data_IF_574874315666
#
_entry.id   IF_574874315666
#
_cell.length_a   1.000
_cell.length_b   1.000
_cell.length_c   1.000
_cell.angle_alpha   90.00
_cell.angle_beta   90.00
_cell.angle_gamma   90.00
#
_symmetry.space_group_name_H-M   'P 1'
#
loop_
_entity.id
_entity.type
_entity.pdbx_description
1 polymer ?
#
# COMPACT_ATOMS: atom_id res chain seq x y z
N UNK A 1 -1.40 14.51 24.97
CA UNK A 1 -0.54 14.01 24.01
C UNK A 1 0.37 13.04 23.86
N UNK A 2 0.06 11.76 24.20
CA UNK A 2 0.95 11.03 24.21
C UNK A 2 1.85 10.17 23.05
N UNK A 3 2.91 10.94 22.72
CA UNK A 3 3.63 10.04 21.96
C UNK A 3 3.90 9.05 21.78
N UNK A 4 3.45 7.74 20.66
CA UNK A 4 3.91 6.53 20.78
C UNK A 4 5.41 6.40 20.98
N UNK A 5 5.95 5.67 21.75
CA UNK A 5 7.87 5.68 21.40
C UNK A 5 7.51 4.52 20.37
N UNK A 6 9.04 5.72 19.61
CA UNK A 6 9.74 5.26 18.33
C UNK A 6 10.22 4.02 19.25
N UNK A 7 9.97 2.58 19.39
CA UNK A 7 10.90 1.59 19.72
C UNK A 7 11.44 1.40 18.18
N UNK A 8 12.94 0.51 18.67
CA UNK A 8 13.70 0.73 17.75
C UNK A 8 13.06 0.03 16.24
N UNK A 9 12.17 0.29 15.22
CA UNK A 9 11.20 -0.76 14.71
C UNK A 9 11.83 -1.96 14.00
N UNK A 10 12.90 -1.99 13.52
CA UNK A 10 13.55 -3.02 12.57
C UNK A 10 13.47 -2.84 11.27
N UNK A 11 14.04 -3.53 10.39
CA UNK A 11 13.92 -3.44 8.99
C UNK A 11 12.49 -4.29 8.82
N UNK A 12 11.59 -3.85 7.73
CA UNK A 12 10.35 -4.62 7.42
C UNK A 12 11.42 -5.69 6.50
N UNK A 13 11.07 -6.39 6.57
CA UNK A 13 11.53 -7.84 5.49
C UNK A 13 10.34 -8.41 4.98
N UNK A 14 9.18 -8.67 5.53
CA UNK A 14 8.19 -8.77 4.73
C UNK A 14 6.47 -8.05 4.74
N UNK A 15 5.48 -8.22 4.05
CA UNK A 15 4.31 -7.93 4.37
C UNK A 15 3.71 -8.88 3.58
N UNK A 16 2.70 -9.39 4.48
CA UNK A 16 1.50 -10.58 4.44
C UNK A 16 0.76 -10.18 4.16
N UNK A 17 -0.32 -10.04 3.29
CA UNK A 17 -1.87 -9.53 2.56
C UNK A 17 -2.48 -10.76 2.77
N UNK A 18 -3.19 -10.56 3.55
CA UNK A 18 -4.96 -10.67 3.63
C UNK A 18 -5.90 -10.00 2.86
N UNK A 19 -6.86 -10.36 2.04
CA UNK A 19 -7.40 -9.74 1.37
C UNK A 19 -9.00 -10.58 0.79
N UNK A 20 -8.68 -12.02 1.66
CA UNK A 20 -9.62 -12.91 1.22
C UNK A 20 -11.36 -12.62 1.94
N UNK A 21 -10.86 -12.54 3.18
CA UNK A 21 -12.27 -12.56 4.17
C UNK A 21 -11.95 -11.08 4.93
N UNK A 22 -13.10 -11.12 4.99
CA UNK A 22 -13.49 -9.88 6.57
C UNK A 22 -12.54 -10.51 7.83
N UNK A 23 -12.29 -9.50 8.74
CA UNK A 23 -11.55 -8.53 8.41
C UNK A 23 -10.58 -8.83 7.58
N UNK A 24 -10.35 -7.69 6.55
CA UNK A 24 -8.86 -7.39 5.68
C UNK A 24 -7.79 -7.33 6.60
N UNK A 25 -7.06 -7.75 6.63
CA UNK A 25 -5.40 -7.59 7.45
C UNK A 25 -4.36 -7.69 6.47
N UNK A 26 -3.53 -7.35 6.73
CA UNK A 26 -1.55 -7.02 6.43
C UNK A 26 -0.96 -6.90 8.23
N UNK A 27 0.10 -8.31 7.90
CA UNK A 27 0.82 -8.75 8.64
C UNK A 27 2.17 -8.13 7.96
N UNK A 28 2.57 -7.15 8.99
CA UNK A 28 4.28 -6.58 8.78
C UNK A 28 5.29 -7.42 9.57
N UNK A 29 6.21 -8.61 9.00
CA UNK A 29 7.46 -9.14 9.38
C UNK A 29 8.53 -8.62 9.39
N UNK A 30 9.09 -7.70 10.82
CA UNK A 30 10.65 -7.05 10.81
C UNK A 30 11.42 -7.93 11.41
N UNK A 31 12.47 -7.45 11.57
CA UNK A 31 13.93 -7.77 11.96
C UNK A 31 14.19 -7.37 12.80
N UNK A 32 14.39 -7.52 13.95
CA UNK A 32 14.62 -6.82 15.23
C UNK A 32 15.86 -6.97 15.38
N UNK A 33 16.58 -7.93 15.45
CA UNK A 33 18.13 -8.45 15.88
C UNK A 33 18.15 -9.57 15.26
N UNK A 34 18.97 -10.31 15.44
CA UNK A 34 19.57 -11.21 13.92
C UNK A 34 18.63 -12.73 13.85
N UNK A 35 18.15 -12.99 15.12
CA UNK A 35 17.33 -14.67 15.52
C UNK A 35 15.69 -13.65 16.09
N UNK A 36 15.19 -12.28 15.88
CA UNK A 36 14.47 -12.11 16.47
C UNK A 36 13.52 -11.56 15.81
N UNK A 37 12.60 -11.73 15.13
CA UNK A 37 11.37 -11.46 14.25
C UNK A 37 10.47 -11.39 14.84
N UNK A 38 9.59 -9.52 14.78
CA UNK A 38 8.24 -9.10 15.17
C UNK A 38 7.27 -9.34 14.20
N UNK A 39 6.07 -9.67 14.64
CA UNK A 39 5.35 -9.72 13.74
C UNK A 39 4.26 -8.64 14.02
N UNK A 40 3.76 -7.58 13.29
CA UNK A 40 2.98 -6.35 13.34
C UNK A 40 1.57 -6.61 12.64
N UNK A 41 0.25 -7.05 12.97
CA UNK A 41 -0.82 -7.19 12.77
C UNK A 41 -1.55 -5.79 12.29
N UNK A 42 -1.84 -5.40 11.54
CA UNK A 42 -2.92 -4.20 11.12
C UNK A 42 -4.35 -4.71 10.64
N UNK A 43 -5.64 -4.26 11.08
CA UNK A 43 -6.57 -4.92 10.49
C UNK A 43 -8.22 -3.68 10.18
N UNK A 44 -7.45 -3.36 9.13
CA UNK A 44 -7.92 -1.41 8.31
C UNK A 44 -9.93 -2.07 8.37
N UNK A 45 -10.84 -1.29 8.61
CA UNK A 45 -12.25 -1.44 8.71
C UNK A 45 -12.57 -1.00 6.92
N UNK A 46 -11.69 -0.28 6.28
CA UNK A 46 -12.09 -0.23 4.93
C UNK A 46 -10.94 -0.83 3.67
N UNK A 47 -11.30 -1.39 2.79
CA UNK A 47 -10.17 -1.25 1.92
C UNK A 47 -9.46 0.10 1.59
N UNK A 48 -9.77 1.44 1.48
CA UNK A 48 -9.32 2.82 1.52
C UNK A 48 -8.55 2.38 2.83
N UNK A 49 -8.97 1.96 3.91
CA UNK A 49 -8.04 2.25 5.07
C UNK A 49 -6.59 1.59 4.90
N UNK A 50 -6.90 -0.11 4.65
CA UNK A 50 -5.55 -0.75 3.96
C UNK A 50 -5.05 -0.46 3.48
N UNK A 51 -5.12 -0.01 2.07
CA UNK A 51 -4.57 0.76 1.05
C UNK A 51 -3.36 1.92 2.05
N UNK A 52 -4.14 3.01 2.82
CA UNK A 52 -3.48 4.58 2.77
C UNK A 52 -2.39 3.79 3.93
N UNK A 53 -3.03 3.27 5.19
CA UNK A 53 -2.40 2.62 6.41
C UNK A 53 -0.95 1.80 5.73
N UNK A 54 -0.71 0.95 4.75
CA UNK A 54 0.12 0.03 4.33
C UNK A 54 0.53 1.45 3.76
N UNK A 55 0.71 1.97 2.70
CA UNK A 55 1.31 3.35 2.08
C UNK A 55 2.45 4.01 3.04
N UNK A 56 1.74 4.68 4.19
CA UNK A 56 2.18 5.23 5.29
C UNK A 56 3.49 4.57 6.32
N UNK A 57 2.96 3.14 6.16
CA UNK A 57 3.86 2.10 7.13
C UNK A 57 5.17 1.86 5.58
N UNK A 58 5.13 1.90 4.03
CA UNK A 58 6.02 1.79 3.20
C UNK A 58 6.74 2.89 3.12
N UNK A 59 6.48 3.83 3.21
CA UNK A 59 6.90 4.89 2.97
C UNK A 59 7.81 5.46 4.01
N UNK A 60 7.48 5.30 5.64
CA UNK A 60 8.20 5.71 6.66
C UNK A 60 9.48 5.09 6.22
N UNK A 61 9.92 3.73 5.77
CA UNK A 61 10.49 3.24 5.31
C UNK A 61 11.55 3.36 4.11
N UNK A 62 10.94 3.91 3.03
CA UNK A 62 11.22 4.36 1.76
C UNK A 62 10.95 6.36 1.60
N UNK A 63 11.76 6.69 1.74
CA UNK A 63 11.36 8.29 1.34
C UNK A 63 10.93 8.69 -0.07
N UNK A 64 11.04 7.64 -1.06
CA UNK A 64 11.07 7.85 -2.37
C UNK A 64 9.57 6.88 -2.92
N UNK A 65 9.45 6.57 -1.72
CA UNK A 65 8.20 5.66 -2.17
C UNK A 65 7.18 5.94 -3.05
N UNK A 66 6.76 7.10 -3.02
CA UNK A 66 5.17 7.24 -3.39
C UNK A 66 5.37 7.81 -5.18
N UNK A 67 6.66 8.28 -5.45
CA UNK A 67 7.52 8.23 -6.73
C UNK A 67 7.53 6.94 -7.48
N UNK A 68 8.20 6.28 -6.90
CA UNK A 68 8.08 5.16 -7.46
C UNK A 68 7.08 4.54 -8.05
N UNK A 69 5.86 4.47 -6.58
CA UNK A 69 4.99 3.52 -6.94
C UNK A 69 3.89 4.04 -8.07
N UNK A 70 4.14 5.76 -8.06
CA UNK A 70 3.43 6.33 -9.51
C UNK A 70 4.13 5.83 -10.82
N UNK A 71 5.35 6.06 -10.78
CA UNK A 71 6.01 5.47 -12.08
C UNK A 71 5.74 4.11 -12.42
N UNK A 72 5.55 2.90 -11.22
CA UNK A 72 5.63 1.50 -11.83
C UNK A 72 3.86 1.51 -12.20
N UNK A 73 3.04 2.42 -11.72
CA UNK A 73 1.29 2.94 -12.00
C UNK A 73 1.63 3.44 -13.59
N UNK A 74 2.57 4.07 -13.84
CA UNK A 74 2.15 4.81 -15.04
C UNK A 74 2.49 4.30 -16.17
N UNK A 75 4.23 3.20 -15.99
CA UNK A 75 4.31 2.11 -16.37
C UNK A 75 3.17 1.29 -17.07
N UNK A 76 2.35 0.98 -16.23
CA UNK A 76 1.33 -0.26 -16.07
C UNK A 76 0.15 0.22 -16.82
N UNK A 77 -0.55 1.85 -16.77
CA UNK A 77 -1.35 2.23 -17.58
C UNK A 77 -1.07 2.31 -18.88
N UNK A 78 0.15 2.90 -19.04
CA UNK A 78 0.80 3.44 -20.56
C UNK A 78 0.37 1.64 -21.28
N UNK A 79 1.09 0.61 -20.74
CA UNK A 79 1.07 -0.92 -21.25
C UNK A 79 -0.34 -1.94 -21.47
N UNK A 80 -1.20 -0.59 -20.59
CA UNK A 80 -2.50 -1.89 -20.74
C UNK A 80 -3.52 -1.05 -21.32
N UNK A 81 -4.56 -1.86 -21.46
CA UNK A 81 -5.96 -0.80 -22.31
C UNK A 81 -6.72 -0.23 -20.73
N UNK A 82 -5.80 -0.31 -20.03
CA UNK A 82 -6.73 0.53 -18.21
C UNK A 82 -7.16 1.74 -18.48
N UNK A 83 -8.25 2.27 -18.30
CA UNK A 83 -8.65 3.59 -18.55
C UNK A 83 -8.68 4.68 -17.44
N UNK A 84 -7.54 4.03 -16.16
CA UNK A 84 -7.39 4.65 -14.52
C UNK A 84 -6.03 4.55 -14.07
N UNK A 85 -5.47 5.61 -13.75
CA UNK A 85 -4.13 5.37 -12.69
C UNK A 85 -4.91 5.13 -11.39
N UNK A 86 -4.52 4.41 -10.37
CA UNK A 86 -4.62 4.56 -9.27
C UNK A 86 -3.72 5.55 -8.19
N UNK A 87 -2.56 5.73 -8.93
CA UNK A 87 -1.79 7.04 -7.90
C UNK A 87 -1.72 7.86 -9.12
N UNK A 88 -0.97 9.32 -8.90
CA UNK A 88 -0.93 10.75 -9.90
C UNK A 88 -0.99 11.46 -8.56
N UNK A 89 0.45 12.49 -9.44
CA UNK A 89 0.59 13.68 -8.81
C UNK A 89 -0.16 14.86 -9.18
N UNK A 90 -1.57 14.12 -10.25
CA UNK A 90 -2.64 15.60 -10.19
C UNK A 90 -4.00 14.27 -10.02
N UNK A 91 -5.08 14.92 -9.26
CA UNK A 91 -6.20 14.44 -9.13
C UNK A 91 -6.80 13.77 -10.47
N UNK A 92 -6.92 14.96 -11.40
CA UNK A 92 -7.43 14.31 -12.89
C UNK A 92 -7.14 13.62 -13.33
N UNK A 93 -5.75 13.29 -13.57
CA UNK A 93 -5.16 12.01 -14.05
C UNK A 93 -5.24 10.79 -13.53
N UNK A 94 -6.14 10.91 -12.23
CA UNK A 94 -6.34 9.29 -11.97
C UNK A 94 -7.90 8.77 -13.05
N UNK A 95 -8.50 9.68 -13.06
CA UNK A 95 -9.52 9.74 -13.93
C UNK A 95 -10.02 10.49 -15.18
N UNK A 96 -9.30 10.05 -16.30
CA UNK A 96 -9.40 10.65 -17.47
C UNK A 96 -10.46 10.46 -17.74
N UNK A 97 -11.03 10.31 -17.95
CA UNK A 97 -12.55 10.28 -18.52
C UNK A 97 -13.89 9.51 -17.77
N UNK A 98 -13.54 10.33 -16.13
CA UNK A 98 -14.51 9.84 -15.09
C UNK A 98 -14.20 11.12 -14.13
N UNK A 99 -14.24 12.24 -14.66
CA UNK A 99 -14.20 13.08 -13.32
C UNK A 99 -15.18 13.23 -12.11
N UNK A 100 -16.18 12.49 -12.69
CA UNK A 100 -17.32 12.23 -11.17
C UNK A 100 -16.94 11.28 -10.07
N UNK A 101 -16.05 10.62 -10.12
CA UNK A 101 -15.09 9.43 -9.78
C UNK A 101 -13.59 10.22 -8.63
N UNK A 102 -13.62 11.74 -9.22
CA UNK A 102 -12.43 12.42 -8.26
C UNK A 102 -12.85 12.40 -7.42
N UNK A 103 -13.88 12.41 -6.25
CA UNK A 103 -14.57 12.63 -5.48
C UNK A 103 -13.96 11.52 -4.24
N UNK A 104 -13.48 10.21 -4.94
CA UNK A 104 -12.96 9.01 -4.33
C UNK A 104 -11.52 9.20 -4.11
N UNK A 105 -10.86 10.60 -4.76
CA UNK A 105 -9.50 10.42 -4.52
C UNK A 105 -9.39 11.04 -3.30
N UNK A 106 -7.96 10.20 -2.83
CA UNK A 106 -7.33 10.81 -1.58
C UNK A 106 -6.01 11.56 -1.58
N UNK A 107 -5.67 12.25 -0.66
CA UNK A 107 -4.13 12.62 -1.21
C UNK A 107 -3.42 12.14 -0.37
N UNK A 108 -2.08 11.87 -0.70
CA UNK A 108 -0.71 11.03 -0.01
C UNK A 108 0.17 11.26 -0.31
N UNK A 109 1.08 12.16 0.19
CA UNK A 109 2.05 12.87 0.37
C UNK A 109 1.48 13.95 -0.90
N UNK A 110 2.58 14.02 -1.41
CA UNK A 110 2.15 15.57 -2.61
C UNK A 110 1.64 14.66 -4.44
N UNK A 111 1.09 13.23 -3.80
CA UNK A 111 0.23 12.43 -4.78
C UNK A 111 -1.12 12.71 -4.73
N UNK A 112 -2.24 11.93 -5.75
CA UNK A 112 -3.46 11.58 -5.29
C UNK A 112 -3.38 10.12 -5.55
N UNK A 113 -5.03 9.42 -4.72
CA UNK A 113 -4.51 8.03 -4.85
C UNK A 113 -6.10 7.34 -4.96
N UNK A 114 -6.32 6.82 -6.13
CA UNK A 114 -8.29 6.41 -5.78
C UNK A 114 -8.66 5.05 -5.15
N UNK A 115 -9.51 5.77 -4.55
CA UNK A 115 -9.63 4.53 -3.44
C UNK A 115 -11.04 4.22 -3.87
N UNK A 116 -11.91 4.26 -5.02
CA UNK A 116 -12.83 3.22 -5.07
C UNK A 116 -12.35 2.32 -6.45
N UNK A 117 -11.59 1.40 -5.59
CA UNK A 117 -11.47 0.41 -5.96
C UNK A 117 -11.67 -1.09 -5.51
N UNK A 118 -12.02 -1.93 -6.27
CA UNK A 118 -12.17 -3.11 -5.75
C UNK A 118 -11.14 -4.29 -4.85
N UNK A 119 -11.86 -5.44 -4.84
CA UNK A 119 -10.68 -5.86 -3.76
C UNK A 119 -9.72 -6.67 -4.82
N UNK A 120 -9.70 -6.88 -5.99
CA UNK A 120 -8.37 -7.47 -6.73
C UNK A 120 -7.57 -5.99 -7.18
N UNK A 121 -7.70 -5.24 -7.27
CA UNK A 121 -7.26 -4.20 -7.60
C UNK A 121 -6.67 -3.63 -6.25
N UNK A 122 -7.39 -3.49 -5.26
CA UNK A 122 -6.46 -3.38 -3.84
C UNK A 122 -5.46 -4.50 -3.83
N UNK A 123 -6.05 -5.59 -3.99
CA UNK A 123 -4.52 -6.68 -4.22
C UNK A 123 -3.47 -6.51 -4.73
N UNK A 124 -3.78 -5.99 -6.04
CA UNK A 124 -3.01 -6.02 -7.16
C UNK A 124 -1.90 -4.42 -6.93
N UNK A 125 -2.78 -3.27 -6.45
CA UNK A 125 -1.98 -2.16 -5.73
C UNK A 125 -1.19 -2.62 -4.63
N UNK A 126 -1.38 -3.32 -3.85
CA UNK A 126 -0.54 -3.50 -2.39
C UNK A 126 0.67 -4.91 -3.02
N UNK A 127 0.68 -5.37 -3.80
CA UNK A 127 2.06 -6.11 -3.67
C UNK A 127 2.65 -4.57 -4.79
N UNK A 128 2.41 -4.01 -5.53
CA UNK A 128 2.70 -3.02 -6.34
C UNK A 128 3.40 -2.00 -5.50
N UNK A 129 3.04 -2.25 -4.00
CA UNK A 129 3.25 -0.97 -2.94
C UNK A 129 4.35 -1.68 -2.34
N UNK A 130 4.18 -2.53 -2.16
CA UNK A 130 5.61 -3.47 -1.67
C UNK A 130 6.59 -3.33 -2.76
N UNK A 131 6.75 -3.48 -3.38
CA UNK A 131 7.45 -3.74 -4.79
C UNK A 131 8.27 -2.20 -5.49
N UNK A 132 7.57 -1.51 -5.28
CA UNK A 132 7.77 0.19 -4.99
C UNK A 132 8.66 0.69 -3.75
N UNK A 133 8.76 0.19 -2.71
CA UNK A 133 9.07 -0.38 -1.44
C UNK A 133 10.28 -1.01 -1.17
N UNK A 134 10.75 -1.76 -2.20
CA UNK A 134 11.56 -2.86 -2.62
C UNK A 134 11.45 -4.18 -1.31
N UNK A 135 10.23 -4.31 -0.50
CA UNK A 135 10.11 -5.06 0.34
C UNK A 135 9.10 -6.08 -0.07
N UNK A 136 9.49 -7.38 0.28
CA UNK A 136 8.79 -8.48 0.12
C UNK A 136 7.16 -8.74 0.04
N UNK A 137 6.87 -9.24 -0.93
CA UNK A 137 5.15 -9.48 -0.38
C UNK A 137 4.71 -11.02 -0.67
N UNK A 138 3.77 -11.42 0.49
CA UNK A 138 3.26 -12.90 0.27
C UNK A 138 1.51 -12.51 0.84
N UNK A 139 1.22 -13.73 -0.01
CA UNK A 139 -0.03 -13.84 0.67
C UNK A 139 -0.26 -14.73 2.25
N UNK A 140 -0.64 -13.90 2.89
CA UNK A 140 -0.92 -14.13 4.42
C UNK A 140 -1.25 -15.75 4.53
N UNK A 141 -1.50 -16.26 3.71
CA UNK A 141 -1.97 -18.16 3.97
C UNK A 141 -0.62 -18.81 3.88
N UNK A 142 0.74 -17.81 3.04
CA UNK A 142 1.76 -18.68 3.40
C UNK A 142 2.65 -18.27 4.48
N UNK A 143 2.04 -17.28 5.43
CA UNK A 143 2.49 -17.18 7.38
C UNK A 143 2.62 -18.32 7.70
N UNK A 144 3.19 -19.27 7.82
CA UNK A 144 3.55 -20.19 9.25
C UNK A 144 4.06 -19.78 10.16
N UNK A 145 2.82 -19.07 11.34
CA UNK A 145 2.97 -19.07 12.40
C UNK A 145 3.44 -19.96 13.39
#
# INVERSE_FOLDING_TARGET
>A
MTGIPMANDGKIHAVHIGLVVRPWRFVVERQIAPTIVRYDRYSPSTLRELMISLFELLNADCHDFAHRLASLDDGNFMGTRQQRRFIAERRDLLYIGSPHLEKHAVQFQDYWVATNVGHKEVRAIAYRACDAAGIKSESLSKLKL
#
